data_IF_401795150975
#
_entry.id   IF_401795150975
#
_cell.length_a   1.000
_cell.length_b   1.000
_cell.length_c   1.000
_cell.angle_alpha   90.00
_cell.angle_beta   90.00
_cell.angle_gamma   90.00
#
_symmetry.space_group_name_H-M   'P 1'
#
loop_
_entity.id
_entity.type
_entity.pdbx_description
1 polymer ?
#
# COMPACT_ATOMS: atom_id res chain seq x y z
N UNK A 1 -6.74 -18.35 7.85
CA UNK A 1 -7.07 -17.36 6.72
C UNK A 1 -5.35 -16.71 6.97
N UNK A 2 -4.57 -16.42 6.23
CA UNK A 2 -3.42 -16.10 5.99
C UNK A 2 -3.72 -14.46 6.39
N UNK A 3 -2.77 -14.07 7.04
CA UNK A 3 -2.73 -12.17 7.08
C UNK A 3 -1.67 -12.19 6.61
N UNK A 4 -1.54 -10.71 6.00
CA UNK A 4 -0.64 -10.03 5.92
C UNK A 4 -0.01 -9.62 7.12
N UNK A 5 1.14 -9.43 7.25
CA UNK A 5 1.54 -9.43 8.53
C UNK A 5 2.36 -7.77 8.25
N UNK A 6 2.24 -7.47 7.69
CA UNK A 6 2.80 -5.72 7.66
C UNK A 6 1.91 -5.00 6.21
N UNK A 7 1.19 -3.63 6.83
CA UNK A 7 0.26 -2.47 6.42
C UNK A 7 1.15 -2.20 5.64
N UNK A 8 1.25 -1.79 4.32
CA UNK A 8 1.89 -1.04 3.61
C UNK A 8 1.97 0.91 4.32
N UNK A 9 2.66 1.23 4.34
CA UNK A 9 2.68 2.81 4.46
C UNK A 9 2.88 3.64 3.43
N UNK A 10 2.40 4.84 3.25
CA UNK A 10 3.42 5.96 2.45
C UNK A 10 3.21 7.46 2.75
N UNK A 11 4.16 8.30 2.40
CA UNK A 11 3.69 9.53 2.65
C UNK A 11 3.44 10.57 1.28
N UNK A 12 2.71 10.96 1.47
CA UNK A 12 1.40 12.38 0.49
C UNK A 12 2.60 13.27 0.05
N UNK A 13 2.24 13.49 -1.39
CA UNK A 13 3.38 14.46 -1.91
C UNK A 13 2.14 14.71 -2.83
N UNK A 14 1.59 16.31 -2.94
CA UNK A 14 1.13 17.16 -3.83
C UNK A 14 1.54 18.37 -4.05
N UNK A 15 1.10 18.66 -5.59
CA UNK A 15 1.40 20.25 -5.60
C UNK A 15 -0.15 21.11 -5.76
N UNK A 16 -0.05 22.32 -5.34
CA UNK A 16 -1.21 23.04 -4.62
C UNK A 16 -1.00 24.51 -5.17
N UNK A 17 -2.12 25.25 -5.46
CA UNK A 17 -1.97 26.57 -5.41
C UNK A 17 -2.06 27.31 -3.74
N UNK A 18 -2.94 26.22 -2.92
CA UNK A 18 -3.20 26.56 -1.90
C UNK A 18 -1.90 25.92 -0.63
N UNK A 19 -2.04 26.50 0.59
CA UNK A 19 -1.05 25.24 1.71
C UNK A 19 -2.48 23.72 1.70
N UNK A 20 -1.69 22.87 2.08
CA UNK A 20 -2.05 21.63 1.97
C UNK A 20 -1.24 20.54 3.38
N UNK A 21 -2.12 20.03 3.65
CA UNK A 21 -1.79 19.28 4.97
C UNK A 21 -1.76 17.57 4.82
N UNK A 22 -1.15 16.80 4.63
CA UNK A 22 -1.54 15.27 4.79
C UNK A 22 -2.38 14.49 5.78
N UNK A 23 -3.59 14.52 5.46
CA UNK A 23 -4.78 13.55 6.19
C UNK A 23 -4.67 12.21 6.73
N UNK A 24 -3.67 11.46 5.95
CA UNK A 24 -3.61 9.87 5.79
C UNK A 24 -4.86 9.36 4.34
N UNK A 25 -4.43 8.25 4.73
CA UNK A 25 -5.42 7.52 3.28
C UNK A 25 -5.07 6.11 3.39
N UNK A 26 -5.52 5.68 2.28
CA UNK A 26 -5.78 4.10 2.60
C UNK A 26 -5.86 3.32 1.44
N UNK A 27 -4.80 2.26 1.53
CA UNK A 27 -4.45 1.28 0.25
C UNK A 27 -5.14 0.30 -0.05
N UNK A 28 -6.11 0.30 -1.26
CA UNK A 28 -6.48 -1.31 -1.83
C UNK A 28 -5.87 -2.29 -2.57
N UNK A 29 -5.84 -3.34 -2.49
CA UNK A 29 -4.89 -4.06 -3.10
C UNK A 29 -6.01 -4.94 -4.09
N UNK A 30 -5.37 -4.47 -5.45
CA UNK A 30 -5.83 -4.72 -6.71
C UNK A 30 -5.71 -6.04 -7.42
N UNK A 31 -4.48 -6.21 -7.43
CA UNK A 31 -3.92 -7.69 -8.14
C UNK A 31 -2.58 -7.67 -7.97
N UNK A 32 -2.28 -9.27 -7.81
CA UNK A 32 -0.96 -9.77 -8.01
C UNK A 32 -0.05 -10.72 -8.70
N UNK A 33 0.71 -10.49 -9.50
CA UNK A 33 1.34 -10.78 -10.58
C UNK A 33 3.04 -10.96 -9.96
N UNK A 34 3.64 -12.65 -10.35
CA UNK A 34 4.55 -12.74 -10.17
C UNK A 34 5.58 -11.49 -11.89
N UNK A 35 6.42 -11.18 -11.05
CA UNK A 35 7.15 -10.32 -12.17
C UNK A 35 8.24 -10.98 -12.90
N UNK A 36 8.97 -12.28 -12.02
CA UNK A 36 9.20 -13.48 -12.78
C UNK A 36 8.62 -14.78 -11.81
N UNK A 37 9.55 -15.83 -12.87
CA UNK A 37 9.00 -17.31 -11.48
C UNK A 37 9.79 -17.63 -10.96
N UNK A 38 11.01 -16.93 -10.80
CA UNK A 38 12.21 -17.03 -9.99
C UNK A 38 12.03 -17.22 -8.05
N UNK A 39 11.27 -18.24 -7.38
CA UNK A 39 11.22 -18.38 -6.34
C UNK A 39 12.80 -18.79 -5.40
N UNK A 40 12.83 -18.13 -4.58
CA UNK A 40 14.06 -18.50 -3.72
C UNK A 40 13.84 -19.46 -2.13
N UNK A 41 14.27 -20.23 -2.15
CA UNK A 41 14.53 -20.42 -0.49
C UNK A 41 15.75 -19.72 0.05
N UNK A 42 15.22 -18.40 1.11
CA UNK A 42 16.16 -17.78 1.70
C UNK A 42 16.31 -18.51 2.97
N UNK A 43 15.49 -19.16 3.78
CA UNK A 43 16.16 -19.99 4.79
C UNK A 43 14.99 -20.97 5.23
N UNK A 44 15.73 -22.49 5.75
CA UNK A 44 14.97 -23.18 5.95
C UNK A 44 15.42 -23.67 7.52
N UNK A 45 14.88 -24.36 8.20
CA UNK A 45 14.59 -24.39 9.97
C UNK A 45 13.77 -25.88 10.29
N UNK A 46 14.66 -26.83 10.48
CA UNK A 46 14.00 -27.92 11.04
C UNK A 46 14.47 -27.98 12.40
N UNK A 47 13.06 -27.84 13.25
CA UNK A 47 12.99 -27.78 14.57
C UNK A 47 12.25 -29.12 14.96
N UNK A 48 12.02 -29.16 16.65
CA UNK A 48 11.45 -30.63 16.87
C UNK A 48 9.83 -30.11 17.12
N UNK A 49 9.26 -29.18 16.58
CA UNK A 49 7.98 -28.89 16.47
C UNK A 49 7.39 -29.06 15.22
N UNK A 50 8.80 -29.07 13.69
CA UNK A 50 8.18 -29.46 12.74
C UNK A 50 9.40 -28.36 11.82
N UNK A 51 9.17 -28.33 10.48
CA UNK A 51 10.28 -27.38 9.77
C UNK A 51 9.17 -25.84 8.99
N UNK A 52 9.93 -25.15 9.18
CA UNK A 52 9.61 -23.49 8.39
C UNK A 52 10.63 -23.24 7.42
N UNK A 53 10.07 -22.76 5.84
CA UNK A 53 10.69 -22.25 5.08
C UNK A 53 10.41 -21.45 4.59
N UNK A 54 11.50 -20.64 4.39
CA UNK A 54 11.02 -18.95 4.05
C UNK A 54 11.06 -18.87 2.47
N UNK A 55 10.49 -18.19 1.63
CA UNK A 55 10.30 -18.13 0.13
C UNK A 55 10.58 -17.04 0.16
N UNK A 56 11.48 -16.63 -0.61
CA UNK A 56 11.32 -15.09 -1.35
C UNK A 56 11.22 -15.14 -2.67
N UNK A 57 10.04 -14.27 -3.02
CA UNK A 57 9.54 -14.21 -4.73
C UNK A 57 9.50 -12.55 -4.67
N UNK A 58 9.04 -12.42 -5.83
CA UNK A 58 9.18 -10.78 -6.90
C UNK A 58 7.93 -10.53 -7.49
N UNK A 59 7.10 -10.11 -6.65
CA UNK A 59 5.76 -9.63 -7.22
C UNK A 59 6.17 -8.30 -7.63
N UNK A 60 4.73 -7.82 -8.70
CA UNK A 60 4.47 -6.53 -9.16
C UNK A 60 2.59 -6.51 -8.56
N UNK A 61 2.60 -5.92 -8.11
CA UNK A 61 1.56 -5.75 -6.80
C UNK A 61 0.42 -3.96 -7.67
N UNK A 62 -0.48 -4.72 -7.93
CA UNK A 62 -1.42 -3.19 -8.19
C UNK A 62 -2.07 -2.51 -7.36
N UNK A 63 -2.51 -1.72 -7.02
CA UNK A 63 -2.30 -0.64 -5.72
C UNK A 63 -3.44 0.27 -6.50
N UNK A 64 -4.26 0.45 -5.76
CA UNK A 64 -5.27 1.54 -5.62
C UNK A 64 -5.18 2.53 -4.48
N UNK A 65 -4.81 3.80 -4.44
CA UNK A 65 -3.84 4.59 -3.40
C UNK A 65 -4.92 5.48 -2.79
N UNK A 66 -6.31 5.96 -2.39
CA UNK A 66 -6.90 7.21 -1.55
C UNK A 66 -6.01 7.91 -0.96
N UNK A 67 -5.18 9.75 -1.14
CA UNK A 67 -5.15 10.39 -0.49
C UNK A 67 -5.87 11.37 0.59
N UNK A 68 -5.75 11.49 1.25
CA UNK A 68 -6.87 13.12 1.75
C UNK A 68 -5.87 14.01 2.58
N UNK A 69 -6.43 15.16 2.19
CA UNK A 69 -5.48 16.49 2.12
C UNK A 69 -6.86 17.45 3.09
N UNK A 70 -5.98 18.08 3.88
CA UNK A 70 -6.72 19.42 4.30
C UNK A 70 -5.68 21.02 3.43
N UNK A 71 -6.84 21.28 2.42
CA UNK A 71 -6.71 22.47 2.29
C UNK A 71 -6.77 23.78 3.13
N UNK A 72 -6.50 25.08 3.30
CA UNK A 72 -6.09 26.00 3.74
C UNK A 72 -4.97 26.97 3.40
N UNK A 73 -5.64 28.21 3.54
CA UNK A 73 -4.89 29.77 3.69
C UNK A 73 -4.56 30.72 3.73
N UNK A 74 -4.19 31.38 3.54
CA UNK A 74 -3.57 32.52 4.63
C UNK A 74 -4.56 34.19 4.72
N UNK A 75 -4.96 34.46 5.64
CA UNK A 75 -5.85 35.74 6.00
C UNK A 75 -4.71 36.96 5.33
N UNK A 76 -5.01 37.53 4.40
CA UNK A 76 -4.46 39.14 3.84
C UNK A 76 -5.00 40.30 5.03
N UNK A 77 -4.90 39.73 5.90
CA UNK A 77 -5.79 41.11 7.01
C UNK A 77 -5.02 40.67 7.59
N UNK A 78 -4.64 39.76 8.59
CA UNK A 78 -3.81 39.56 9.84
C UNK A 78 -2.96 38.41 9.80
N UNK A 79 -3.21 37.88 8.63
CA UNK A 79 -2.24 36.76 8.50
C UNK A 79 -2.45 35.05 8.81
N UNK A 80 -3.48 35.06 9.78
CA UNK A 80 -3.72 33.80 10.25
C UNK A 80 -4.20 32.38 8.78
N UNK A 81 -3.70 31.35 9.26
CA UNK A 81 -4.32 30.24 8.22
C UNK A 81 -5.70 29.83 8.63
N UNK A 82 -6.44 30.45 7.58
CA UNK A 82 -8.17 29.80 7.59
C UNK A 82 -7.89 28.22 6.99
N UNK A 83 -8.72 27.19 7.19
CA UNK A 83 -9.24 26.05 6.85
C UNK A 83 -10.16 26.54 5.67
N UNK A 84 -9.96 25.77 4.30
CA UNK A 84 -10.61 26.16 2.92
C UNK A 84 -11.58 24.64 2.56
N UNK A 85 -11.14 23.81 2.93
CA UNK A 85 -11.52 22.94 1.87
C UNK A 85 -11.00 21.44 2.45
N UNK A 86 -11.14 20.21 2.29
CA UNK A 86 -11.05 18.98 2.29
C UNK A 86 -10.90 17.97 0.62
N UNK A 87 -9.86 17.31 0.29
CA UNK A 87 -9.85 16.86 -0.80
C UNK A 87 -8.98 15.22 -0.42
N UNK A 88 -10.26 14.86 -1.51
CA UNK A 88 -10.17 13.21 -1.35
C UNK A 88 -9.71 12.81 -3.20
N UNK A 89 -8.05 12.43 -3.04
CA UNK A 89 -7.57 12.04 -4.61
C UNK A 89 -7.55 10.47 -4.58
N UNK A 90 -7.43 9.73 -5.51
CA UNK A 90 -6.96 8.33 -6.16
C UNK A 90 -6.26 8.25 -7.15
N UNK A 91 -5.16 7.49 -6.63
CA UNK A 91 -4.17 7.13 -7.53
C UNK A 91 -3.95 5.58 -7.94
N UNK A 92 -3.55 5.33 -9.01
CA UNK A 92 -3.36 3.81 -9.70
C UNK A 92 -1.66 3.55 -9.39
N UNK A 93 -1.05 2.60 -8.95
CA UNK A 93 -0.01 2.56 -8.65
C UNK A 93 0.45 1.24 -9.03
N UNK A 94 1.43 0.60 -10.08
CA UNK A 94 2.13 -0.99 -10.05
C UNK A 94 3.51 -0.68 -9.02
N UNK A 95 3.58 -1.49 -8.05
CA UNK A 95 4.52 -1.36 -6.89
C UNK A 95 5.38 -3.10 -6.91
N UNK A 96 6.66 -3.25 -7.52
CA UNK A 96 7.43 -4.27 -7.70
C UNK A 96 7.89 -4.15 -6.36
N UNK A 97 7.85 -5.43 -5.44
CA UNK A 97 8.78 -5.46 -4.48
C UNK A 97 8.73 -7.13 -3.78
N UNK A 98 9.83 -7.19 -3.36
CA UNK A 98 9.85 -8.65 -2.71
C UNK A 98 8.47 -9.29 -1.46
N UNK A 99 8.46 -10.24 -2.04
CA UNK A 99 7.52 -10.62 -1.01
C UNK A 99 7.83 -12.08 0.21
N UNK A 100 8.16 -11.73 1.38
CA UNK A 100 8.35 -13.49 1.82
C UNK A 100 7.19 -14.03 2.55
N UNK A 101 7.31 -15.46 2.10
CA UNK A 101 6.22 -16.30 2.07
C UNK A 101 7.06 -17.45 3.22
N UNK A 102 6.55 -17.72 4.45
CA UNK A 102 6.73 -18.46 5.45
C UNK A 102 5.58 -19.51 5.18
N UNK A 103 6.37 -20.97 4.87
CA UNK A 103 5.46 -22.23 4.66
C UNK A 103 6.02 -22.89 6.31
N UNK A 104 4.88 -23.50 6.95
CA UNK A 104 5.50 -24.61 7.45
C UNK A 104 4.78 -26.11 7.38
N UNK A 105 5.54 -26.93 8.32
CA UNK A 105 4.64 -28.48 8.41
C UNK A 105 4.76 -28.83 9.97
N UNK A 106 4.04 -28.91 10.69
CA UNK A 106 4.46 -29.56 11.64
C UNK A 106 4.96 -30.96 11.91
N UNK A 107 5.62 -31.42 12.82
CA UNK A 107 6.38 -32.34 13.03
C UNK A 107 5.61 -34.31 13.17
N UNK A 108 4.06 -33.82 13.04
CA UNK A 108 2.93 -34.64 13.19
C UNK A 108 2.51 -35.51 11.76
N UNK A 109 2.97 -33.97 10.70
CA UNK A 109 2.73 -34.24 9.36
C UNK A 109 3.58 -34.89 8.51
N UNK A 110 3.57 -35.44 7.50
CA UNK A 110 4.46 -36.03 6.34
C UNK A 110 4.62 -34.63 5.63
N UNK A 111 6.22 -34.20 5.73
CA UNK A 111 6.68 -33.29 4.87
C UNK A 111 6.51 -33.58 3.38
N UNK A 112 6.15 -34.87 2.63
CA UNK A 112 6.18 -35.15 1.41
C UNK A 112 4.79 -34.75 0.68
N UNK A 113 4.31 -35.10 2.09
CA UNK A 113 3.13 -35.33 1.02
C UNK A 113 2.40 -33.04 1.10
N UNK A 114 1.79 -32.64 0.01
CA UNK A 114 1.91 -31.19 -0.15
C UNK A 114 0.94 -30.26 0.39
N UNK A 115 -0.38 -31.91 0.80
CA UNK A 115 -1.28 -30.81 1.74
C UNK A 115 -1.06 -30.57 2.87
N UNK A 116 0.31 -31.22 3.31
CA UNK A 116 0.26 -31.25 5.18
C UNK A 116 1.37 -29.60 5.24
N UNK A 117 1.35 -29.03 4.28
CA UNK A 117 2.40 -27.41 4.54
C UNK A 117 1.00 -26.98 4.56
N UNK A 118 1.62 -25.63 5.24
CA UNK A 118 0.65 -24.90 5.28
C UNK A 118 1.55 -23.45 5.22
N UNK A 119 0.96 -22.10 4.36
CA UNK A 119 1.40 -20.91 4.62
C UNK A 119 0.57 -20.31 5.68
N UNK A 120 1.90 -19.44 6.84
CA UNK A 120 1.97 -19.28 7.99
C UNK A 120 1.60 -17.76 8.02
N UNK A 121 2.49 -17.33 7.26
CA UNK A 121 2.73 -15.67 7.00
C UNK A 121 2.97 -15.14 5.67
N UNK A 122 2.73 -13.90 5.16
CA UNK A 122 3.25 -13.59 4.35
C UNK A 122 3.89 -11.66 3.85
N UNK A 123 5.07 -11.64 4.46
CA UNK A 123 5.30 -10.09 4.31
C UNK A 123 5.85 -9.57 3.29
N UNK A 124 5.37 -8.82 3.10
CA UNK A 124 6.04 -7.44 2.18
C UNK A 124 7.50 -6.94 2.33
N UNK A 125 8.53 -6.74 2.20
CA UNK A 125 9.81 -6.43 2.55
C UNK A 125 10.07 -4.82 1.96
N UNK A 126 9.35 -4.15 1.17
CA UNK A 126 9.38 -3.00 0.40
C UNK A 126 8.99 -2.13 1.27
N UNK A 127 8.86 -0.78 1.20
CA UNK A 127 8.20 0.37 1.83
C UNK A 127 7.18 1.44 -0.08
N UNK A 128 6.29 1.40 0.42
CA UNK A 128 5.88 2.59 -0.87
C UNK A 128 6.27 3.40 -0.98
N UNK A 129 7.09 4.48 0.24
CA UNK A 129 7.22 4.99 0.17
C UNK A 129 6.93 6.52 0.01
N UNK A 130 7.07 7.05 -1.03
CA UNK A 130 6.21 8.96 -1.55
C UNK A 130 5.89 8.86 -2.33
N UNK A 131 4.12 8.64 -2.25
CA UNK A 131 3.21 8.72 -3.07
C UNK A 131 3.06 10.33 -3.82
N UNK A 132 2.88 10.97 -5.09
CA UNK A 132 2.49 11.89 -5.69
C UNK A 132 1.43 12.10 -6.19
N UNK A 133 0.16 12.54 -5.53
CA UNK A 133 -1.04 12.85 -6.07
C UNK A 133 -1.27 13.67 -6.93
N UNK A 134 0.26 14.40 -7.76
CA UNK A 134 0.26 15.66 -8.87
C UNK A 134 -1.37 16.79 -7.83
N UNK A 135 -1.51 17.79 -8.68
CA UNK A 135 -2.44 18.92 -8.67
C UNK A 135 -3.25 18.33 -7.71
N UNK A 136 -3.59 19.51 -6.30
CA UNK A 136 -4.97 19.79 -5.42
C UNK A 136 -5.63 20.70 -5.99
N UNK A 137 -6.55 20.45 -6.89
CA UNK A 137 -7.46 21.42 -7.40
C UNK A 137 -8.79 21.92 -6.69
N UNK A 138 -9.00 22.74 -6.03
CA UNK A 138 -10.34 22.67 -5.32
C UNK A 138 -11.30 22.75 -6.69
N UNK A 139 -12.49 22.14 -6.35
CA UNK A 139 -13.51 21.71 -7.10
C UNK A 139 -14.46 23.15 -7.13
N UNK A 140 -14.12 23.63 -8.46
CA UNK A 140 -14.72 24.96 -8.88
C UNK A 140 -16.16 24.66 -9.28
N UNK A 141 -17.17 25.19 -7.89
CA UNK A 141 -18.42 24.36 -8.66
C UNK A 141 -19.21 25.80 -9.13
N UNK A 142 -18.29 26.17 -10.43
CA UNK A 142 -18.87 27.24 -11.23
C UNK A 142 -19.68 26.40 -12.57
N UNK A 143 -20.50 25.39 -12.35
CA UNK A 143 -21.55 24.93 -13.17
C UNK A 143 -22.16 26.20 -13.49
N UNK A 144 -22.05 26.79 -14.58
CA UNK A 144 -22.38 28.06 -14.91
C UNK A 144 -23.88 26.82 -15.79
N UNK A 145 -25.23 26.70 -15.20
CA UNK A 145 -26.24 26.43 -16.41
C UNK A 145 -26.07 27.70 -17.16
N UNK A 146 -25.76 27.13 -18.17
CA UNK A 146 -26.23 28.10 -19.27
C UNK A 146 -27.43 27.19 -19.90
N UNK A 147 -28.31 27.32 -18.86
CA UNK A 147 -29.97 27.46 -19.83
C UNK A 147 -29.99 28.89 -21.13
N UNK A 148 -29.76 28.11 -22.19
CA UNK A 148 -30.47 28.85 -23.74
C UNK A 148 -31.42 27.96 -24.11
#
# INVERSE_FOLDING_TARGET
MVELSTELEFNQQADSTCIWEPEGGEINYENFSFVNHDIKVIESNIESLGINILLEVLLNIRLIIEGHFRLSHTDSIDGDVVDLDAITKEIEKDFETKVHILISCDSTRDINNVDDLEIVDVTIIDQLGTVDFGELEQYDDTDHDEEI
#
